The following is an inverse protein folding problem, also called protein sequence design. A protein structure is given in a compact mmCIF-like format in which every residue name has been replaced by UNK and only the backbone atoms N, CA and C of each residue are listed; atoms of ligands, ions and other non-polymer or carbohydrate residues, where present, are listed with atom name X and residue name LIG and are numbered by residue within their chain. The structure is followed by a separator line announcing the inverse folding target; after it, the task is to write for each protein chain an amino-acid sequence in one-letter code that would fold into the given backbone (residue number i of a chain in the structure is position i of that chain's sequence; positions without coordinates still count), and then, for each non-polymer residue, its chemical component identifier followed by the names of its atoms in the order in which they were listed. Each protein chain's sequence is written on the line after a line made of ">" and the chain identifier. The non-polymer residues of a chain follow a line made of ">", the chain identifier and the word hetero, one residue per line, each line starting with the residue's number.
data_IF_613464753958
#
_entry.id   IF_613464753958
#
_cell.length_a   1.000
_cell.length_b   1.000
_cell.length_c   1.000
_cell.angle_alpha   90.00
_cell.angle_beta   90.00
_cell.angle_gamma   90.00
#
_symmetry.space_group_name_H-M   'P 1'
#
loop_
_entity.id
_entity.type
_entity.pdbx_description
1 polymer ?
#
# COMPACT_ATOMS: atom_id res chain seq x y z
N UNK A 1 1.27 -6.42 -9.81
CA UNK A 1 0.56 -5.08 -9.12
C UNK A 1 0.00 -4.78 -7.91
N UNK A 2 -1.30 -5.51 -8.00
CA UNK A 2 -1.84 -5.69 -6.44
C UNK A 2 -0.85 -6.42 -5.57
N UNK A 3 -0.20 -7.71 -5.80
CA UNK A 3 0.56 -8.32 -4.82
C UNK A 3 1.50 -7.41 -4.40
N UNK A 4 2.43 -6.30 -5.01
CA UNK A 4 3.29 -5.46 -4.66
C UNK A 4 2.65 -4.11 -4.42
N UNK A 5 1.45 -3.53 -4.66
CA UNK A 5 0.89 -2.45 -3.62
C UNK A 5 0.47 -3.24 -2.48
N UNK A 6 0.27 -4.20 -2.09
CA UNK A 6 0.00 -5.07 -0.74
C UNK A 6 0.71 -5.30 0.13
N UNK A 7 2.22 -5.24 -0.24
CA UNK A 7 3.62 -5.92 0.11
C UNK A 7 3.64 -4.47 0.24
N UNK A 8 3.98 -3.09 -0.33
CA UNK A 8 3.95 -2.15 0.06
C UNK A 8 3.71 -1.14 1.54
N UNK A 9 1.85 -1.04 1.25
CA UNK A 9 1.16 -1.43 2.34
C UNK A 9 1.84 -1.38 3.35
N UNK A 10 2.14 -3.10 3.94
CA UNK A 10 2.83 -3.09 4.85
C UNK A 10 3.68 -2.77 4.79
N UNK A 11 4.84 -2.81 4.66
CA UNK A 11 6.29 -2.27 4.64
C UNK A 11 6.13 -0.62 5.17
N UNK A 12 5.22 0.09 4.63
CA UNK A 12 5.37 1.54 4.84
C UNK A 12 4.38 1.18 6.38
N UNK A 13 3.56 0.53 6.70
CA UNK A 13 2.89 0.28 8.23
C UNK A 13 3.85 -0.01 9.13
N UNK A 14 4.80 -0.73 9.38
CA UNK A 14 5.77 -1.20 9.51
C UNK A 14 6.53 -0.47 9.77
N UNK A 15 7.16 0.75 9.14
CA UNK A 15 8.22 1.67 8.63
C UNK A 15 7.56 2.73 10.15
N UNK A 16 6.53 3.02 10.05
CA UNK A 16 5.53 3.96 10.65
C UNK A 16 5.23 3.09 12.47
N UNK A 17 5.52 2.15 12.72
CA UNK A 17 5.23 1.27 13.28
C UNK A 17 3.37 0.92 13.75
N UNK A 18 2.67 1.26 12.77
CA UNK A 18 0.94 1.30 12.87
C UNK A 18 0.41 -0.35 12.87
N UNK A 19 -0.70 -0.47 13.55
CA UNK A 19 -1.15 -1.14 13.19
C UNK A 19 -2.19 -1.22 12.01
N UNK A 20 -2.88 -2.50 11.91
CA UNK A 20 -3.66 -2.98 10.55
C UNK A 20 -5.17 -1.90 10.70
N UNK A 21 -5.43 -1.90 11.69
CA UNK A 21 -6.82 -1.19 12.54
C UNK A 21 -6.65 0.30 12.50
N UNK A 22 -5.44 1.26 12.93
CA UNK A 22 -4.58 2.19 13.02
C UNK A 22 -5.10 2.92 11.22
N UNK A 23 -4.32 2.24 10.56
CA UNK A 23 -4.44 2.69 9.03
C UNK A 23 -5.56 2.45 9.04
N UNK A 24 -6.44 1.75 9.02
CA UNK A 24 -8.23 1.42 8.58
C UNK A 24 -8.51 2.75 8.89
N UNK A 25 -8.69 3.12 10.60
CA UNK A 25 -9.30 4.13 11.03
C UNK A 25 -8.42 5.85 10.19
N UNK A 26 -7.47 5.87 9.63
CA UNK A 26 -6.71 6.91 8.84
C UNK A 26 -7.92 6.70 7.42
N UNK A 27 -7.96 5.63 6.93
CA UNK A 27 -8.60 5.43 5.69
C UNK A 27 -9.49 5.87 5.89
N UNK A 28 -10.43 5.66 6.83
CA UNK A 28 -11.79 5.51 7.01
C UNK A 28 -12.55 4.20 6.44
N UNK A 29 -11.71 3.35 6.50
CA UNK A 29 -12.43 2.04 5.86
C UNK A 29 -12.29 0.89 7.05
N UNK A 30 -13.20 -0.25 6.60
CA UNK A 30 -13.18 -1.63 7.72
C UNK A 30 -11.85 -2.49 7.45
N UNK A 31 -11.39 -3.02 8.77
CA UNK A 31 -10.76 -3.63 8.93
C UNK A 31 -10.14 -4.89 7.83
N UNK A 32 -11.60 -5.15 7.28
CA UNK A 32 -11.52 -6.87 6.42
C UNK A 32 -11.04 -5.62 4.56
N UNK A 33 -11.04 -4.50 4.42
CA UNK A 33 -10.51 -3.78 3.28
C UNK A 33 -8.81 -3.82 3.71
N UNK A 34 -8.74 -3.05 5.01
CA UNK A 34 -7.72 -3.35 4.74
C UNK A 34 -6.70 -4.45 5.11
N UNK A 35 -7.26 -5.48 5.44
CA UNK A 35 -6.92 -7.01 5.07
C UNK A 35 -6.67 -7.24 3.34
N UNK A 36 -7.47 -6.82 3.17
CA UNK A 36 -7.73 -7.27 1.37
C UNK A 36 -6.44 -6.37 0.66
N UNK A 37 -6.51 -4.95 1.11
CA UNK A 37 -5.23 -4.46 0.87
C UNK A 37 -3.73 -4.38 0.99
N UNK A 38 -3.57 -4.73 2.12
CA UNK A 38 -2.31 -5.85 2.43
C UNK A 38 -2.07 -7.42 1.87
N UNK A 39 -3.16 -7.89 1.13
CA UNK A 39 -2.60 -9.05 1.28
C UNK A 39 -2.60 -9.13 -0.83
N UNK A 40 -3.09 -8.13 -0.98
CA UNK A 40 -2.60 -8.15 -2.63
C UNK A 40 -3.82 -8.80 -3.50
N UNK A 41 -4.87 -9.47 -2.85
CA UNK A 41 -5.17 -10.51 -3.29
C UNK A 41 -7.09 -10.18 -4.84
N UNK A 42 -6.85 -9.05 -3.92
CA UNK A 42 -7.96 -7.91 -4.84
C UNK A 42 -7.72 -6.48 -5.08
N UNK A 43 -8.17 -6.91 -6.64
CA UNK A 43 -7.66 -5.63 -7.62
C UNK A 43 -7.58 -3.55 -7.07
N UNK A 44 -6.96 -3.36 -6.61
CA UNK A 44 -7.29 -1.51 -5.86
C UNK A 44 -7.50 -0.69 -6.85
N UNK A 45 -8.56 0.09 -6.88
CA UNK A 45 -8.30 1.20 -8.00
C UNK A 45 -7.23 1.91 -7.58
N UNK A 46 -6.45 2.64 -8.84
CA UNK A 46 -5.59 4.02 -8.78
C UNK A 46 -5.37 4.67 -7.48
N UNK A 47 -6.56 4.95 -7.18
CA UNK A 47 -6.91 6.33 -6.00
C UNK A 47 -6.60 5.42 -4.70
N UNK A 48 -6.36 4.73 -4.37
CA UNK A 48 -6.04 4.13 -3.17
C UNK A 48 -4.98 4.16 -2.46
N UNK A 49 -3.90 3.73 -3.16
CA UNK A 49 -2.28 3.85 -3.37
C UNK A 49 -2.34 5.31 -2.89
N UNK A 50 -3.00 6.44 -3.66
CA UNK A 50 -2.42 7.59 -3.71
C UNK A 50 -3.44 8.41 -2.03
N UNK A 51 -4.20 7.83 -2.06
CA UNK A 51 -4.74 8.03 -0.61
C UNK A 51 -4.10 7.63 0.68
N UNK A 52 -3.43 6.42 0.23
CA UNK A 52 -2.45 5.56 1.63
C UNK A 52 -1.16 6.43 1.30
N UNK A 53 -0.66 7.12 0.60
CA UNK A 53 0.36 8.08 0.07
C UNK A 53 0.16 8.93 1.58
N UNK A 54 -1.26 9.88 0.66
CA UNK A 54 -1.70 11.42 1.59
C UNK A 54 -1.78 11.08 3.10
N UNK A 55 -1.91 9.89 3.52
CA UNK A 55 -2.89 9.82 4.91
C UNK A 55 -1.62 9.20 5.52
N UNK A 56 -0.32 8.75 5.31
CA UNK A 56 1.14 8.50 5.56
C UNK A 56 1.82 9.52 5.55
N UNK A 57 1.83 10.43 4.72
CA UNK A 57 2.13 11.73 4.62
C UNK A 57 3.80 11.27 3.86
N UNK A 58 4.03 10.21 2.65
CA UNK A 58 5.36 9.70 1.84
C UNK A 58 4.63 10.45 0.51
N UNK A 59 5.75 10.31 0.08
CA UNK A 59 6.10 10.81 -1.60
C UNK A 59 5.05 9.27 -2.15
N UNK A 60 3.93 9.28 -3.37
CA UNK A 60 3.64 8.39 -4.50
C UNK A 60 4.88 7.72 -4.97
N UNK A 61 6.10 8.12 -5.26
CA UNK A 61 7.32 7.43 -5.65
C UNK A 61 7.84 6.60 -4.60
N UNK A 62 7.63 7.01 -3.58
CA UNK A 62 8.21 5.94 -2.45
C UNK A 62 7.39 4.47 -2.34
N UNK A 63 5.91 4.73 -3.01
CA UNK A 63 5.06 3.52 -2.96
C UNK A 63 5.27 2.55 -3.90
N UNK A 64 5.90 3.15 -5.35
CA UNK A 64 6.44 2.03 -6.31
C UNK A 64 7.99 2.17 -6.68
N UNK A 65 8.79 2.27 -5.86
CA UNK A 65 10.18 2.48 -5.83
C UNK A 65 10.56 1.09 -6.71
N UNK A 66 10.60 -0.01 -6.07
CA UNK A 66 11.08 -1.50 -6.16
C UNK A 66 10.22 -1.94 -7.67
N UNK A 67 8.66 -1.32 -7.74
CA UNK A 67 8.04 -1.57 -8.82
C UNK A 67 8.69 -1.24 -10.32
N UNK A 68 9.51 -0.03 -10.63
CA UNK A 68 10.71 0.39 -11.62
C UNK A 68 11.85 -0.83 -11.91
N UNK A 69 12.23 -1.45 -10.92
CA UNK A 69 12.98 -2.04 -11.10
C UNK A 69 12.93 -3.49 -11.50
N UNK A 70 11.55 -4.14 -10.70
CA UNK A 70 11.32 -5.61 -11.37
C UNK A 70 10.57 -5.50 -12.37
N UNK A 71 10.23 -4.67 -13.00
CA UNK A 71 9.31 -4.50 -14.67
C UNK A 71 10.42 -4.50 -15.54
N UNK A 72 11.61 -3.83 -15.61
CA UNK A 72 12.71 -3.86 -16.27
C UNK A 72 13.60 -5.09 -16.11
N UNK A 73 14.02 -5.38 -14.97
CA UNK A 73 14.93 -6.26 -14.66
C UNK A 73 14.63 -7.75 -15.60
N UNK A 74 13.88 -7.71 -16.14
CA UNK A 74 13.43 -9.27 -17.08
C UNK A 74 13.74 -9.45 -18.24
N UNK A 75 15.01 -8.44 -18.53
CA UNK A 75 15.74 -8.19 -20.21
C UNK A 75 17.05 -9.10 -19.82
#
# INVERSE_FOLDING_TARGET
>A
MDKYIGKRIRELRNDFDIGQDQLGKMLAVSYEQIQKYVSGQYRLSAARPFEICNVMNVSVAAMFEDYCDDAFSGA
#
